data_IF_213372545692
#
_entry.id   IF_213372545692
#
_cell.length_a   1.000
_cell.length_b   1.000
_cell.length_c   1.000
_cell.angle_alpha   90.00
_cell.angle_beta   90.00
_cell.angle_gamma   90.00
#
_symmetry.space_group_name_H-M   'P 1'
#
loop_
_entity.id
_entity.type
_entity.pdbx_description
1 polymer ?
#
# COMPACT_ATOMS: atom_id res chain seq x y z
N UNK A 1 -2.22 8.56 -28.32
CA UNK A 1 -1.01 8.13 -26.69
C UNK A 1 -2.19 8.29 -26.31
N UNK A 2 -2.77 7.35 -25.28
CA UNK A 2 -3.89 7.44 -24.55
C UNK A 2 -3.37 7.62 -22.99
N UNK A 3 -2.98 9.06 -22.53
CA UNK A 3 -2.46 9.57 -21.26
C UNK A 3 -3.02 8.46 -20.20
N UNK A 4 -2.63 7.47 -19.25
CA UNK A 4 -2.75 6.47 -18.87
C UNK A 4 -3.09 7.34 -17.22
N UNK A 5 -4.21 7.53 -16.72
CA UNK A 5 -4.21 8.35 -15.63
C UNK A 5 -3.44 7.96 -14.37
N UNK A 6 -2.10 7.93 -13.91
CA UNK A 6 -1.60 7.62 -12.72
C UNK A 6 -1.50 7.96 -11.31
N UNK A 7 -2.52 7.15 -10.77
CA UNK A 7 -2.33 7.96 -9.06
C UNK A 7 -1.70 7.65 -7.98
N UNK A 8 -1.19 7.96 -7.22
CA UNK A 8 -0.07 8.06 -6.46
C UNK A 8 -0.67 8.18 -5.10
N UNK A 9 -0.36 6.91 -4.28
CA UNK A 9 -0.87 6.59 -3.37
C UNK A 9 0.28 6.25 -2.24
N UNK A 10 0.41 6.91 -1.24
CA UNK A 10 0.97 7.01 0.32
C UNK A 10 0.14 5.82 1.05
N UNK A 11 1.07 5.08 1.45
CA UNK A 11 0.45 4.10 2.47
C UNK A 11 1.24 3.74 3.81
N UNK A 12 0.88 4.42 4.62
CA UNK A 12 1.76 4.33 6.09
C UNK A 12 0.97 3.35 7.07
N UNK A 13 2.01 2.47 7.43
CA UNK A 13 1.35 1.38 8.24
C UNK A 13 1.64 2.11 9.40
N UNK A 14 0.14 1.94 10.24
CA UNK A 14 -0.06 2.91 11.83
C UNK A 14 -0.12 1.85 12.99
N UNK A 15 -0.53 0.65 12.24
CA UNK A 15 -0.67 -0.61 13.59
C UNK A 15 0.09 -1.33 12.77
N UNK A 16 1.09 -2.04 13.92
CA UNK A 16 1.95 -3.44 14.00
C UNK A 16 0.66 -4.59 13.68
N UNK A 17 1.11 -5.46 12.94
CA UNK A 17 0.22 -6.36 12.37
C UNK A 17 0.84 -7.75 11.85
N UNK A 18 1.33 -8.30 12.38
CA UNK A 18 2.36 -9.89 11.90
C UNK A 18 3.64 -9.10 11.78
N UNK A 19 3.99 -9.11 10.69
CA UNK A 19 5.55 -8.57 9.65
C UNK A 19 5.41 -7.47 9.51
N UNK A 20 4.27 -6.82 9.53
CA UNK A 20 3.84 -5.21 9.66
C UNK A 20 4.55 -4.29 10.80
N UNK A 21 5.07 -3.35 10.63
CA UNK A 21 5.87 -2.86 11.62
C UNK A 21 5.34 -1.15 11.73
N UNK A 22 4.73 -0.72 12.36
CA UNK A 22 4.26 0.54 12.45
C UNK A 22 5.57 1.50 12.31
N UNK A 23 5.19 2.91 11.60
CA UNK A 23 6.54 4.04 10.62
C UNK A 23 6.67 2.83 9.27
N UNK A 24 6.26 1.69 8.54
CA UNK A 24 6.89 1.07 7.19
C UNK A 24 5.49 2.22 6.55
N UNK A 25 6.60 2.96 5.52
CA UNK A 25 5.80 3.72 4.39
C UNK A 25 5.94 3.22 3.10
N UNK A 26 5.11 3.02 2.18
CA UNK A 26 5.34 2.66 1.13
C UNK A 26 4.10 3.63 0.03
N UNK A 27 4.80 3.67 -1.32
CA UNK A 27 4.08 4.33 -2.33
C UNK A 27 3.51 3.28 -3.76
N UNK A 28 2.26 3.14 -3.57
CA UNK A 28 1.67 2.78 -4.72
C UNK A 28 1.41 3.50 -5.68
N UNK A 29 1.17 2.89 -7.05
CA UNK A 29 0.95 3.56 -8.43
C UNK A 29 -0.16 2.74 -8.48
N UNK A 30 -1.78 3.95 -8.83
CA UNK A 30 -2.47 2.83 -9.62
C UNK A 30 -2.84 3.38 -10.45
N UNK A 31 -2.41 2.43 -11.54
CA UNK A 31 -2.75 3.13 -12.95
C UNK A 31 -4.33 2.75 -13.11
N UNK A 32 -4.69 4.03 -13.93
CA UNK A 32 -6.19 3.55 -14.91
C UNK A 32 -7.36 4.25 -13.73
N UNK A 33 -6.88 3.81 -12.20
CA UNK A 33 -7.82 4.29 -10.77
C UNK A 33 -7.32 4.69 -9.97
N UNK A 34 -8.34 5.71 -9.70
CA UNK A 34 -8.13 7.01 -8.25
C UNK A 34 -8.35 5.48 -7.35
N UNK A 35 -9.14 4.63 -7.29
CA UNK A 35 -9.62 4.06 -6.45
C UNK A 35 -8.36 3.42 -5.35
N UNK A 36 -8.55 3.60 -3.96
CA UNK A 36 -7.80 3.07 -2.58
C UNK A 36 -7.19 2.13 -3.06
N UNK A 37 -5.81 1.44 -2.82
CA UNK A 37 -5.14 0.97 -2.81
C UNK A 37 -5.72 -0.44 -1.63
N UNK A 38 -5.96 -1.50 -2.82
CA UNK A 38 -6.22 -3.03 -1.80
C UNK A 38 -4.48 -3.04 -0.90
N UNK A 39 -5.43 -4.41 -0.14
CA UNK A 39 -4.55 -4.65 1.00
C UNK A 39 -3.33 -6.03 -0.29
N UNK A 40 -3.59 -6.65 -0.84
CA UNK A 40 -2.54 -7.18 -1.46
C UNK A 40 -1.49 -5.95 -2.24
N UNK A 41 -2.13 -4.80 -3.12
CA UNK A 41 -1.09 -3.83 -3.50
C UNK A 41 -0.16 -3.78 -2.36
N UNK A 42 -0.61 -3.42 -1.13
CA UNK A 42 0.22 -2.90 -0.29
C UNK A 42 1.07 -3.75 -0.03
N UNK A 43 1.00 -5.02 0.50
CA UNK A 43 1.76 -6.24 0.82
C UNK A 43 2.68 -6.38 -0.42
N UNK A 44 2.44 -6.22 -1.64
CA UNK A 44 3.22 -6.42 -2.84
C UNK A 44 4.39 -5.69 -2.82
N UNK A 45 4.01 -4.24 -2.32
CA UNK A 45 4.82 -3.15 -2.74
C UNK A 45 6.11 -2.92 -1.39
N UNK A 46 5.10 -3.58 0.06
CA UNK A 46 5.95 -3.91 0.87
C UNK A 46 7.09 -4.90 0.72
N UNK A 47 6.60 -6.61 0.47
CA UNK A 47 7.45 -7.26 0.03
C UNK A 47 8.62 -6.80 -1.04
N UNK A 48 8.39 -5.81 -2.26
CA UNK A 48 8.91 -5.51 -2.95
C UNK A 48 9.91 -4.82 -2.17
N UNK A 49 9.77 -3.67 -1.80
CA UNK A 49 10.81 -2.41 -0.72
C UNK A 49 11.05 -3.02 0.10
N UNK A 50 10.53 -4.15 0.77
CA UNK A 50 11.50 -4.19 2.28
C UNK A 50 12.16 -6.01 2.29
N UNK A 51 11.45 -6.63 1.46
CA UNK A 51 11.62 -8.23 1.20
C UNK A 51 10.87 -9.05 2.66
N UNK A 52 9.84 -8.41 3.06
CA UNK A 52 9.11 -8.90 4.05
C UNK A 52 7.74 -9.69 3.35
N UNK A 53 7.43 -10.49 3.94
CA UNK A 53 6.35 -11.09 3.41
C UNK A 53 5.28 -11.70 4.44
N UNK A 54 4.18 -10.14 4.26
CA UNK A 54 3.34 -10.26 5.36
C UNK A 54 2.18 -11.34 4.49
N UNK A 55 1.78 -12.06 5.85
CA UNK A 55 0.58 -12.52 6.01
C UNK A 55 -0.20 -11.90 5.24
N UNK A 56 -1.53 -12.06 4.43
CA UNK A 56 -2.74 -11.27 4.27
C UNK A 56 -3.90 -11.57 5.09
N UNK A 57 -3.64 -12.63 6.00
CA UNK A 57 -5.05 -13.00 7.18
C UNK A 57 -5.54 -12.28 8.07
N UNK A 58 -4.69 -10.96 8.08
CA UNK A 58 -4.86 -10.10 9.26
C UNK A 58 -4.85 -8.30 9.09
N UNK A 59 -4.43 -8.28 7.39
CA UNK A 59 -4.44 -6.72 7.02
C UNK A 59 -5.30 -6.07 6.57
N UNK A 60 -6.36 -5.80 7.72
CA UNK A 60 -7.22 -4.87 7.30
C UNK A 60 -6.84 -3.20 6.89
N UNK A 61 -7.70 -2.34 5.89
CA UNK A 61 -7.60 -1.34 5.74
C UNK A 61 -7.24 -0.76 6.81
N UNK A 62 -7.56 -0.74 8.12
CA UNK A 62 -8.04 0.10 9.24
C UNK A 62 -6.43 -0.06 9.98
N UNK A 63 -5.32 -1.21 9.63
CA UNK A 63 -3.64 -0.90 10.19
C UNK A 63 -2.60 0.20 9.15
N UNK A 64 -3.70 0.99 8.17
CA UNK A 64 -3.40 1.31 7.06
C UNK A 64 -3.55 2.71 6.82
N UNK A 65 -2.79 4.20 7.16
CA UNK A 65 -2.67 5.33 6.71
C UNK A 65 -2.72 5.32 5.31
N UNK A 66 -3.94 6.39 4.31
CA UNK A 66 -3.92 6.30 3.08
C UNK A 66 -3.83 7.99 2.60
N UNK A 67 -2.38 7.84 2.27
CA UNK A 67 -2.39 9.51 1.67
C UNK A 67 -2.20 9.00 0.05
N UNK A 68 -3.44 10.21 -0.65
CA UNK A 68 -3.56 10.51 -2.34
C UNK A 68 -2.39 11.42 -2.75
N UNK A 69 -1.78 11.25 -3.22
CA UNK A 69 -0.71 12.08 -3.59
C UNK A 69 -0.52 12.98 -5.31
N UNK A 70 -1.46 12.19 -6.14
CA UNK A 70 -1.66 12.60 -7.37
C UNK A 70 -3.08 12.13 -7.92
#
# INVERSE_FOLDING_TARGET
>A
MFVMAKYLWKVDVVKNAGQLVKGMTVEIIMENTSAKPQAKHIIEAIKNKYGVTVSSCHCTTSNFNFQKLS
#
